data_IF_729444364023
#
_entry.id   IF_729444364023
#
_cell.length_a   1.000
_cell.length_b   1.000
_cell.length_c   1.000
_cell.angle_alpha   90.00
_cell.angle_beta   90.00
_cell.angle_gamma   90.00
#
_symmetry.space_group_name_H-M   'P 1'
#
loop_
_entity.id
_entity.type
_entity.pdbx_description
1 polymer ?
#
# COMPACT_ATOMS: atom_id res chain seq x y z
N UNK A 1 15.45 -15.04 -20.98
CA UNK A 1 14.87 -15.66 -19.58
C UNK A 1 14.38 -13.64 -18.70
N UNK A 2 15.24 -12.77 -18.76
CA UNK A 2 14.96 -11.88 -18.11
C UNK A 2 14.42 -10.93 -18.75
N UNK A 3 14.23 -10.90 -19.92
CA UNK A 3 13.57 -10.00 -20.60
C UNK A 3 11.77 -10.26 -21.04
N UNK A 4 11.86 -11.78 -21.32
CA UNK A 4 10.31 -12.57 -20.92
C UNK A 4 9.54 -12.09 -19.41
N UNK A 5 10.25 -12.18 -17.87
CA UNK A 5 10.22 -12.08 -16.53
C UNK A 5 9.44 -10.39 -16.47
N UNK A 6 10.52 -9.29 -17.06
CA UNK A 6 9.98 -7.82 -17.35
C UNK A 6 8.53 -7.98 -17.78
N UNK A 7 8.23 -8.61 -19.45
CA UNK A 7 7.04 -7.95 -20.17
C UNK A 7 5.96 -8.87 -18.79
N UNK A 8 6.15 -10.67 -18.23
CA UNK A 8 4.91 -11.03 -17.35
C UNK A 8 4.78 -9.83 -16.38
N UNK A 9 5.26 -9.00 -15.64
CA UNK A 9 5.86 -8.42 -14.32
C UNK A 9 4.69 -7.01 -14.60
N UNK A 10 5.02 -6.71 -16.26
CA UNK A 10 4.57 -5.23 -16.48
C UNK A 10 2.78 -5.43 -17.21
N UNK A 11 2.69 -6.53 -17.79
CA UNK A 11 1.29 -7.57 -17.68
C UNK A 11 0.63 -7.15 -16.56
N UNK A 12 0.91 -7.76 -15.68
CA UNK A 12 0.32 -7.76 -14.34
C UNK A 12 0.02 -7.04 -13.66
N UNK A 13 0.81 -5.68 -13.89
CA UNK A 13 1.07 -4.22 -13.13
C UNK A 13 -0.58 -3.83 -13.84
N UNK A 14 -0.59 -4.13 -14.88
CA UNK A 14 -1.80 -3.30 -16.08
C UNK A 14 -3.07 -3.99 -15.62
N UNK A 15 -3.07 -5.47 -15.27
CA UNK A 15 -4.34 -5.89 -15.10
C UNK A 15 -4.80 -5.27 -13.94
N UNK A 16 -3.47 -5.65 -12.40
CA UNK A 16 -4.08 -4.38 -11.25
C UNK A 16 -4.67 -3.49 -11.44
N UNK A 17 -3.67 -2.32 -12.14
CA UNK A 17 -4.14 -1.02 -12.40
C UNK A 17 -5.90 -1.03 -13.10
N UNK A 18 -5.99 -1.55 -14.36
CA UNK A 18 -7.52 -1.73 -14.93
C UNK A 18 -8.30 -2.31 -13.75
N UNK A 19 -8.22 -3.16 -12.85
CA UNK A 19 -8.90 -3.26 -11.66
C UNK A 19 -9.24 -2.70 -11.05
N UNK A 20 -8.21 -1.79 -10.23
CA UNK A 20 -8.09 -0.81 -9.06
C UNK A 20 -8.79 0.42 -9.85
N UNK A 21 -8.71 0.86 -10.94
CA UNK A 21 -8.74 1.57 -11.68
C UNK A 21 -10.28 1.71 -12.17
N UNK A 22 -10.43 0.51 -13.14
CA UNK A 22 -11.62 0.27 -13.65
C UNK A 22 -12.89 0.13 -12.84
N UNK A 23 -12.68 -0.67 -11.81
CA UNK A 23 -14.07 -1.37 -11.03
C UNK A 23 -14.85 0.12 -10.20
N UNK A 24 -14.14 0.47 -9.74
CA UNK A 24 -14.37 1.77 -9.08
C UNK A 24 -15.10 2.83 -10.22
N UNK A 25 -14.38 3.46 -11.29
CA UNK A 25 -15.12 3.93 -12.19
C UNK A 25 -15.79 3.41 -12.78
N UNK A 26 -16.28 2.33 -12.89
CA UNK A 26 -17.42 1.36 -13.88
C UNK A 26 -18.95 1.80 -12.82
N UNK A 27 -18.42 1.58 -11.42
CA UNK A 27 -19.64 1.23 -10.75
C UNK A 27 -19.88 3.18 -9.76
N UNK A 28 -19.18 3.62 -10.27
CA UNK A 28 -19.33 5.30 -10.26
C UNK A 28 -20.24 5.53 -11.27
N UNK A 29 -19.63 5.46 -12.83
CA UNK A 29 -20.14 5.51 -14.03
C UNK A 29 -22.10 4.96 -14.01
N UNK A 30 -21.42 3.84 -13.87
CA UNK A 30 -23.41 3.23 -13.56
C UNK A 30 -23.81 3.79 -12.45
N UNK A 31 -23.61 4.43 -11.21
CA UNK A 31 -24.46 5.02 -10.46
C UNK A 31 -24.93 6.21 -10.72
N UNK A 32 -24.12 7.23 -11.47
CA UNK A 32 -23.97 8.72 -12.10
C UNK A 32 -24.67 8.48 -13.44
N UNK A 33 -24.68 7.55 -13.97
CA UNK A 33 -26.34 7.34 -15.02
C UNK A 33 -27.38 7.15 -14.94
N UNK A 34 -27.38 6.13 -14.12
CA UNK A 34 -28.67 5.88 -13.47
C UNK A 34 -29.57 7.34 -12.55
N UNK A 35 -28.76 7.89 -11.93
CA UNK A 35 -29.14 9.00 -11.06
C UNK A 35 -29.61 10.32 -12.23
N UNK A 36 -29.21 10.01 -13.27
CA UNK A 36 -29.25 11.28 -14.49
C UNK A 36 -30.12 10.66 -15.31
N UNK A 37 -30.85 9.51 -15.23
CA UNK A 37 -32.12 9.45 -15.89
C UNK A 37 -33.47 9.97 -16.06
N UNK A 38 -34.26 10.11 -16.68
CA UNK A 38 -35.59 10.83 -16.22
C UNK A 38 -36.69 9.91 -15.42
N UNK A 39 -37.21 10.88 -14.21
CA UNK A 39 -38.15 10.37 -13.48
C UNK A 39 -39.43 9.55 -14.45
N UNK A 40 -39.52 8.36 -13.91
CA UNK A 40 -40.35 7.59 -14.83
C UNK A 40 -40.18 6.85 -15.92
N UNK A 41 -39.22 7.10 -16.08
CA UNK A 41 -38.81 5.79 -17.29
C UNK A 41 -38.55 4.48 -17.38
N UNK A 42 -38.11 4.31 -16.03
CA UNK A 42 -37.70 3.04 -16.02
C UNK A 42 -37.81 2.76 -14.04
N UNK A 43 -38.90 2.34 -13.71
CA UNK A 43 -39.33 2.44 -12.52
C UNK A 43 -38.75 0.66 -11.73
N UNK A 44 -37.93 0.25 -12.41
CA UNK A 44 -37.54 -1.30 -11.58
C UNK A 44 -35.65 -0.77 -11.28
N UNK A 45 -35.21 -0.26 -11.84
CA UNK A 45 -33.95 0.47 -11.61
C UNK A 45 -33.88 1.23 -10.26
N UNK A 46 -33.03 1.03 -9.65
CA UNK A 46 -33.00 1.45 -8.06
C UNK A 46 -31.72 2.24 -8.47
N UNK A 47 -32.19 3.46 -8.85
CA UNK A 47 -31.78 4.93 -8.70
C UNK A 47 -30.67 4.97 -7.78
N UNK A 48 -29.45 5.63 -7.19
CA UNK A 48 -28.98 6.01 -6.00
C UNK A 48 -29.38 7.47 -5.50
N UNK A 49 -30.18 8.38 -5.59
CA UNK A 49 -30.94 9.48 -5.82
C UNK A 49 -29.47 10.46 -4.70
N UNK A 50 -28.59 10.93 -5.26
CA UNK A 50 -27.67 11.34 -4.59
C UNK A 50 -28.12 12.93 -4.25
N UNK A 51 -28.08 12.87 -3.08
CA UNK A 51 -28.33 14.63 -2.27
C UNK A 51 -29.41 15.31 -1.91
N UNK A 52 -30.75 13.96 -2.34
CA UNK A 52 -31.89 14.61 -2.05
C UNK A 52 -32.35 13.98 -0.78
N UNK A 53 -31.81 13.54 0.11
CA UNK A 53 -32.18 13.78 1.48
C UNK A 53 -31.02 13.91 2.29
N UNK A 54 -29.56 13.48 2.13
CA UNK A 54 -28.18 13.64 2.33
C UNK A 54 -27.37 13.82 0.99
N UNK A 55 -26.45 14.49 1.77
CA UNK A 55 -25.45 14.76 0.82
C UNK A 55 -24.52 13.68 0.43
N UNK A 56 -25.14 11.80 0.29
CA UNK A 56 -24.87 11.16 0.17
C UNK A 56 -26.44 10.24 -0.82
N UNK A 57 -26.21 8.90 -0.83
CA UNK A 57 -26.78 8.20 -1.10
C UNK A 57 -28.40 7.95 -0.35
N UNK A 58 -29.67 7.91 -1.12
CA UNK A 58 -30.73 8.11 -0.52
C UNK A 58 -31.16 7.40 0.35
N UNK A 59 -30.77 6.27 -0.06
CA UNK A 59 -31.39 4.81 1.24
C UNK A 59 -30.44 3.82 1.53
N UNK A 60 -30.71 3.24 2.46
CA UNK A 60 -29.66 1.84 2.87
C UNK A 60 -29.52 0.97 1.78
N UNK A 61 -30.64 0.80 1.22
CA UNK A 61 -30.85 -0.07 0.03
C UNK A 61 -30.06 0.43 -1.64
N UNK A 62 -29.73 1.76 -1.74
CA UNK A 62 -28.98 2.26 -2.69
C UNK A 62 -27.67 2.19 -2.41
N UNK A 63 -27.25 3.04 -0.83
CA UNK A 63 -25.62 2.64 -0.52
C UNK A 63 -25.10 1.09 -0.28
N UNK A 64 -26.00 0.25 0.00
CA UNK A 64 -25.40 -1.39 0.31
C UNK A 64 -25.37 -1.88 -1.54
N UNK A 65 -26.13 -1.36 -2.60
CA UNK A 65 -26.03 -1.93 -3.79
C UNK A 65 -24.92 -1.39 -4.52
N UNK A 66 -24.78 0.30 -4.19
CA UNK A 66 -23.54 0.88 -5.40
C UNK A 66 -22.06 0.50 -4.40
N UNK A 67 -22.12 0.72 -3.01
CA UNK A 67 -21.00 0.81 -2.01
C UNK A 67 -20.82 -0.12 -1.53
N UNK A 68 -21.53 -0.45 -0.56
CA UNK A 68 -20.91 -1.20 0.83
C UNK A 68 -21.37 -3.22 -0.07
N UNK A 69 -21.93 -3.26 -1.22
CA UNK A 69 -22.29 -4.73 -1.12
C UNK A 69 -20.23 -5.01 -2.27
N UNK A 70 -20.08 -3.73 -3.51
CA UNK A 70 -19.20 -4.40 -3.24
C UNK A 70 -17.99 -3.95 -2.98
N UNK A 71 -17.59 -3.64 -1.78
CA UNK A 71 -17.08 -3.10 -0.55
C UNK A 71 -16.90 -4.72 -0.14
N UNK A 72 -17.93 -5.25 0.63
CA UNK A 72 -18.09 -6.32 1.59
C UNK A 72 -17.39 -7.38 0.17
N UNK A 73 -17.80 -8.05 -0.36
CA UNK A 73 -17.18 -8.59 -1.51
C UNK A 73 -15.54 -8.60 -1.57
N UNK A 74 -15.40 -7.46 -1.51
CA UNK A 74 -13.58 -7.07 -1.81
C UNK A 74 -13.15 -7.59 -0.31
N UNK A 75 -13.75 -7.03 0.79
CA UNK A 75 -13.27 -7.88 2.14
C UNK A 75 -13.38 -9.35 2.05
N UNK A 76 -14.25 -9.94 1.89
CA UNK A 76 -14.46 -11.65 1.66
C UNK A 76 -13.50 -11.79 1.05
N UNK A 77 -13.24 -11.14 -0.67
CA UNK A 77 -11.91 -11.57 -1.02
C UNK A 77 -10.80 -11.68 -0.38
N UNK A 78 -10.36 -10.45 0.19
CA UNK A 78 -9.33 -9.96 0.65
C UNK A 78 -9.09 -11.09 2.12
N UNK A 79 -9.88 -11.29 2.79
CA UNK A 79 -9.91 -12.22 4.33
C UNK A 79 -9.31 -13.63 3.50
N UNK A 80 -10.29 -14.09 2.50
CA UNK A 80 -9.94 -15.37 2.00
C UNK A 80 -8.24 -15.29 1.85
N UNK A 81 -7.61 -14.59 0.97
CA UNK A 81 -6.22 -14.57 0.26
C UNK A 81 -5.66 -14.18 1.82
N UNK A 82 -5.90 -13.51 2.37
CA UNK A 82 -4.90 -13.49 3.48
C UNK A 82 -5.12 -14.68 4.66
N UNK A 83 -6.44 -15.48 4.59
CA UNK A 83 -6.29 -16.59 5.62
C UNK A 83 -5.13 -17.50 4.46
N UNK A 84 -5.31 -17.91 3.21
CA UNK A 84 -4.21 -18.39 2.48
C UNK A 84 -3.03 -18.32 2.51
N UNK A 85 -2.50 -17.07 2.20
CA UNK A 85 -0.89 -16.42 2.76
C UNK A 85 -0.78 -17.01 4.29
N UNK A 86 -1.45 -16.28 4.85
CA UNK A 86 -1.49 -16.88 6.57
C UNK A 86 -0.72 -18.20 7.04
N UNK A 87 -1.97 -19.59 6.00
CA UNK A 87 -1.48 -20.96 6.21
C UNK A 87 -0.23 -21.26 5.64
N UNK A 88 -0.11 -20.47 4.15
CA UNK A 88 0.71 -20.74 3.85
C UNK A 88 2.20 -20.49 4.52
N UNK A 89 2.36 -19.37 4.90
CA UNK A 89 3.05 -18.68 6.03
C UNK A 89 3.81 -19.79 7.46
N UNK A 90 3.01 -19.94 7.75
CA UNK A 90 2.11 -20.68 8.83
C UNK A 90 3.19 -22.56 8.97
N UNK A 91 2.26 -22.55 8.01
CA UNK A 91 2.58 -24.44 7.92
C UNK A 91 4.18 -24.40 7.19
N UNK A 92 4.30 -23.38 5.75
CA UNK A 92 5.77 -23.42 5.83
C UNK A 92 7.14 -22.50 6.38
N UNK A 93 6.68 -22.24 7.59
CA UNK A 93 7.80 -21.84 8.59
C UNK A 93 7.48 -23.15 9.41
N UNK A 94 6.14 -23.92 9.83
CA UNK A 94 5.99 -25.12 10.85
C UNK A 94 7.16 -26.61 10.32
N UNK A 95 7.20 -26.15 8.61
CA UNK A 95 8.19 -27.14 8.03
C UNK A 95 9.91 -27.41 7.81
N UNK A 96 10.23 -25.74 8.05
CA UNK A 96 11.23 -25.45 7.98
C UNK A 96 11.65 -24.87 9.51
N UNK A 97 12.33 -25.84 10.58
CA UNK A 97 12.18 -25.36 11.78
C UNK A 97 13.84 -25.54 11.38
N UNK A 98 14.65 -25.98 10.18
CA UNK A 98 16.01 -25.77 10.53
C UNK A 98 16.49 -24.69 9.04
N UNK A 99 17.49 -23.69 9.62
CA UNK A 99 17.99 -22.84 8.76
C UNK A 99 17.41 -21.17 9.12
N UNK A 100 17.99 -20.62 10.03
CA UNK A 100 18.55 -19.42 9.72
C UNK A 100 19.07 -18.84 8.97
N UNK A 101 17.76 -18.30 7.75
CA UNK A 101 17.87 -17.26 7.13
C UNK A 101 16.17 -16.70 6.73
N UNK A 102 15.74 -17.11 7.84
CA UNK A 102 13.76 -16.09 7.97
C UNK A 102 14.15 -14.73 8.26
N UNK A 103 14.17 -13.69 8.07
CA UNK A 103 13.97 -12.76 8.62
C UNK A 103 13.78 -11.76 7.18
N UNK A 104 13.73 -12.00 6.17
CA UNK A 104 13.69 -11.10 4.40
C UNK A 104 11.70 -12.03 4.55
N UNK A 105 11.25 -13.03 4.59
CA UNK A 105 10.20 -14.10 5.02
C UNK A 105 9.31 -13.20 5.87
N UNK A 106 9.84 -13.45 7.14
CA UNK A 106 8.84 -13.04 8.00
C UNK A 106 8.67 -11.50 8.40
N UNK A 107 9.88 -10.45 7.56
CA UNK A 107 9.10 -9.10 7.64
C UNK A 107 8.20 -9.07 6.88
N UNK A 108 8.32 -9.23 5.44
CA UNK A 108 6.90 -9.73 3.89
C UNK A 108 5.84 -9.91 4.66
N UNK A 109 5.72 -11.03 5.52
CA UNK A 109 4.53 -11.35 6.29
C UNK A 109 4.36 -10.43 7.36
N UNK A 110 4.88 -9.59 8.08
CA UNK A 110 4.70 -8.72 9.01
C UNK A 110 4.27 -7.42 8.38
N UNK A 111 4.64 -7.48 7.02
CA UNK A 111 3.95 -6.00 6.51
C UNK A 111 2.98 -6.13 6.07
N UNK A 112 2.38 -6.99 5.37
CA UNK A 112 1.42 -7.97 4.71
C UNK A 112 -0.13 -8.08 5.85
N UNK A 113 0.70 -8.69 6.76
CA UNK A 113 -0.30 -8.57 7.94
C UNK A 113 -0.70 -6.93 8.73
N UNK A 114 0.15 -6.09 8.63
CA UNK A 114 -0.22 -4.89 9.36
C UNK A 114 -1.23 -3.99 8.39
N UNK A 115 -1.01 -4.26 6.74
CA UNK A 115 -1.57 -3.76 5.68
C UNK A 115 -2.92 -4.25 5.36
N UNK A 116 -3.25 -5.35 6.03
CA UNK A 116 -4.65 -6.37 5.64
C UNK A 116 -5.64 -6.21 6.85
N UNK A 117 -4.64 -6.41 8.00
CA UNK A 117 -5.28 -5.37 9.54
C UNK A 117 -5.74 -4.46 9.45
N UNK A 118 -4.64 -3.50 9.06
CA UNK A 118 -5.33 -1.68 8.93
C UNK A 118 -6.42 -1.38 7.95
N UNK A 119 -6.39 -2.04 7.13
CA UNK A 119 -7.40 -2.01 5.91
C UNK A 119 -8.66 -2.72 6.31
N UNK A 120 -8.57 -4.07 6.52
CA UNK A 120 -9.51 -4.91 6.74
C UNK A 120 -10.65 -4.72 7.95
N UNK A 121 -9.97 -3.74 9.00
CA UNK A 121 -10.55 -3.77 10.34
C UNK A 121 -11.43 -2.71 10.15
N UNK A 122 -11.03 -1.54 9.35
CA UNK A 122 -11.66 -0.06 9.58
C UNK A 122 -12.61 -0.06 8.49
N UNK A 123 -12.76 -1.13 7.67
CA UNK A 123 -13.82 -1.56 6.67
C UNK A 123 -14.93 -2.49 7.03
N UNK A 124 -14.71 -3.20 7.78
CA UNK A 124 -15.34 -4.03 8.79
C UNK A 124 -16.29 -2.99 9.65
N UNK A 125 -15.38 -2.34 10.42
CA UNK A 125 -15.97 -1.05 11.36
C UNK A 125 -16.98 0.02 10.79
N UNK A 126 -16.76 0.38 9.53
CA UNK A 126 -17.69 0.99 9.02
C UNK A 126 -19.15 0.29 8.60
N UNK A 127 -18.95 -1.03 7.90
CA UNK A 127 -19.51 -2.15 7.87
C UNK A 127 -20.92 -2.16 8.67
N UNK A 128 -20.36 -2.37 10.04
CA UNK A 128 -21.00 -2.79 11.25
C UNK A 128 -21.34 -1.67 11.69
N UNK A 129 -21.04 -0.44 11.68
CA UNK A 129 -21.49 0.81 12.32
C UNK A 129 -22.76 1.35 11.24
N UNK A 130 -22.70 1.18 9.83
CA UNK A 130 -23.89 1.26 9.14
C UNK A 130 -25.18 0.20 9.45
N UNK A 131 -24.73 -1.40 9.49
CA UNK A 131 -25.77 -2.70 9.96
C UNK A 131 -26.58 -2.38 10.95
N UNK A 132 -26.00 -1.83 12.02
CA UNK A 132 -25.95 -2.27 13.48
C UNK A 132 -26.69 -0.64 14.18
N UNK A 133 -26.36 0.48 13.19
CA UNK A 133 -26.49 1.68 13.61
C UNK A 133 -26.21 1.89 15.06
N UNK A 134 -27.15 3.10 15.75
CA UNK A 134 -27.48 3.49 17.31
C UNK A 134 -27.27 4.41 17.37
N UNK A 135 -26.52 5.08 18.54
CA UNK A 135 -26.32 6.49 18.38
C UNK A 135 -24.76 6.69 17.96
N UNK A 136 -24.99 7.92 17.57
CA UNK A 136 -23.74 8.49 16.62
C UNK A 136 -22.61 8.69 17.04
N UNK A 137 -22.56 8.48 18.65
CA UNK A 137 -21.45 8.55 19.50
C UNK A 137 -20.40 7.60 19.43
N UNK A 138 -21.11 6.50 19.60
CA UNK A 138 -20.58 5.16 19.59
C UNK A 138 -19.35 5.11 18.56
N UNK A 139 -19.62 5.53 17.45
CA UNK A 139 -18.65 5.36 16.07
C UNK A 139 -17.92 6.25 15.82
N UNK A 140 -18.24 7.58 16.69
CA UNK A 140 -17.12 8.59 16.53
C UNK A 140 -15.37 7.98 16.24
N UNK A 141 -14.92 6.92 16.93
CA UNK A 141 -13.34 6.61 17.11
C UNK A 141 -13.38 6.15 16.15
N UNK A 142 -14.34 5.23 15.99
CA UNK A 142 -14.17 4.22 14.41
C UNK A 142 -13.86 4.92 12.83
N UNK A 143 -15.23 6.28 13.18
CA UNK A 143 -15.39 7.10 11.89
C UNK A 143 -13.73 8.04 11.56
N UNK A 144 -13.41 8.48 13.02
CA UNK A 144 -12.24 9.22 12.74
C UNK A 144 -10.96 8.33 12.58
N UNK A 145 -10.79 6.93 12.76
CA UNK A 145 -9.89 6.00 12.52
C UNK A 145 -10.04 5.90 10.99
N UNK A 146 -11.12 5.54 10.38
CA UNK A 146 -11.55 5.80 9.04
C UNK A 146 -11.09 6.96 8.26
N UNK A 147 -11.30 8.15 8.86
CA UNK A 147 -11.04 9.52 8.40
C UNK A 147 -9.43 9.91 8.12
N UNK A 148 -8.95 9.20 9.35
CA UNK A 148 -6.91 9.04 9.12
C UNK A 148 -6.58 7.87 8.56
N UNK A 149 -7.35 7.56 8.08
CA UNK A 149 -6.49 6.26 7.53
C UNK A 149 -5.48 6.23 6.71
N UNK A 150 -6.11 7.49 5.82
CA UNK A 150 -4.59 7.72 4.78
C UNK A 150 -3.42 7.99 5.56
N UNK A 151 -3.27 8.43 6.33
CA UNK A 151 -2.28 9.15 7.43
C UNK A 151 -1.29 8.11 7.77
N UNK A 152 -2.46 6.66 8.20
CA UNK A 152 -1.74 5.54 9.00
C UNK A 152 -1.04 4.93 8.23
N UNK A 153 -1.65 4.70 6.51
CA UNK A 153 -0.96 3.80 5.75
C UNK A 153 0.57 4.78 5.37
N UNK A 154 0.40 5.68 5.26
CA UNK A 154 1.67 6.44 5.04
C UNK A 154 2.57 6.61 5.94
N UNK A 155 2.12 6.39 7.16
CA UNK A 155 3.36 5.83 8.14
C UNK A 155 3.28 4.62 8.29
N UNK A 156 2.90 3.36 7.97
CA UNK A 156 2.85 2.41 8.08
C UNK A 156 3.75 2.16 6.52
N UNK A 157 3.87 2.72 5.30
CA UNK A 157 4.52 2.53 4.19
C UNK A 157 5.43 3.52 4.04
N UNK A 158 5.09 4.67 3.74
CA UNK A 158 6.17 6.08 3.59
C UNK A 158 7.25 6.43 4.93
N UNK A 159 7.40 5.60 6.31
CA UNK A 159 7.78 6.54 7.11
C UNK A 159 9.63 5.05 7.45
N UNK A 160 8.80 4.11 6.07
CA UNK A 160 10.08 2.97 6.39
C UNK A 160 11.25 3.22 6.30
N UNK A 161 12.93 3.12 7.16
CA UNK A 161 14.03 3.50 7.03
C UNK A 161 14.32 3.36 5.84
N UNK A 162 13.77 2.14 4.86
CA UNK A 162 14.33 1.73 3.70
C UNK A 162 13.81 2.77 2.65
N UNK A 163 12.45 3.89 2.63
CA UNK A 163 11.97 4.96 1.98
C UNK A 163 13.08 5.91 2.22
N UNK A 164 13.04 6.29 3.46
CA UNK A 164 13.86 7.19 3.79
C UNK A 164 15.41 7.15 3.27
N UNK A 165 15.84 6.75 3.46
CA UNK A 165 17.07 5.82 3.11
C UNK A 165 17.38 6.49 1.45
N UNK A 166 16.64 6.27 0.48
CA UNK A 166 16.57 6.43 -0.63
C UNK A 166 16.24 7.90 -1.12
N UNK A 167 15.20 8.59 -0.17
CA UNK A 167 14.80 9.97 -0.06
C UNK A 167 16.13 10.26 0.13
N UNK A 168 16.92 10.49 1.79
CA UNK A 168 18.54 10.65 1.52
C UNK A 168 19.32 10.79 -0.02
N UNK A 169 19.26 9.53 -0.63
CA UNK A 169 20.31 9.76 -1.84
C UNK A 169 19.91 10.60 -2.30
N UNK A 170 18.48 10.74 -2.60
CA UNK A 170 17.69 11.60 -3.95
C UNK A 170 18.34 13.30 -3.65
N UNK A 171 17.98 13.53 -2.15
CA UNK A 171 18.49 14.57 -1.90
C UNK A 171 19.97 15.09 -1.79
N UNK A 172 20.99 14.56 -1.71
CA UNK A 172 22.70 14.32 -1.13
C UNK A 172 22.73 13.96 -2.76
N UNK A 173 22.09 13.58 -4.01
CA UNK A 173 22.14 13.86 -5.32
C UNK A 173 21.84 15.34 -5.86
N UNK A 174 21.01 15.87 -5.31
CA UNK A 174 20.47 17.10 -5.60
C UNK A 174 21.26 18.09 -5.34
N UNK A 175 22.21 17.80 -4.05
CA UNK A 175 23.14 18.82 -3.56
C UNK A 175 24.13 19.20 -4.10
N UNK A 176 24.56 18.38 -5.34
CA UNK A 176 25.90 18.67 -5.97
C UNK A 176 25.58 19.01 -7.65
N UNK A 177 24.66 20.65 -7.48
CA UNK A 177 25.80 21.45 -8.61
C UNK A 177 26.56 22.29 -7.88
N UNK A 178 27.34 22.04 -8.16
CA UNK A 178 29.19 22.97 -8.23
C UNK A 178 29.97 22.10 -7.70
N UNK A 179 30.94 22.21 -8.14
CA UNK A 179 32.71 21.99 -7.90
C UNK A 179 33.12 21.79 -9.44
N UNK A 180 33.28 23.05 -10.37
CA UNK A 180 34.17 23.64 -10.74
C UNK A 180 35.12 23.96 -10.91
N UNK A 181 36.59 23.54 -10.95
CA UNK A 181 37.36 23.64 -10.89
C UNK A 181 39.12 22.82 -9.80
N UNK A 182 39.50 22.48 -10.57
CA UNK A 182 41.21 22.31 -9.39
C UNK A 182 41.24 21.13 -8.77
N UNK A 183 41.33 19.99 -9.22
CA UNK A 183 42.73 19.57 -8.77
C UNK A 183 43.36 19.09 -9.98
N UNK A 184 44.67 20.00 -9.96
CA UNK A 184 46.46 20.00 -10.53
C UNK A 184 46.23 18.31 -10.77
N UNK A 185 46.77 17.63 -11.64
CA UNK A 185 47.84 16.63 -12.52
C UNK A 185 49.07 16.72 -11.12
N UNK A 186 49.14 15.87 -10.42
CA UNK A 186 50.95 15.40 -10.28
C UNK A 186 51.18 14.43 -10.51
N UNK A 187 52.09 14.10 -11.66
CA UNK A 187 52.20 12.56 -12.04
C UNK A 187 53.25 11.78 -11.34
N UNK A 188 53.18 10.43 -11.47
CA UNK A 188 54.19 9.55 -11.33
C UNK A 188 54.91 9.61 -10.10
N UNK A 189 55.16 7.99 -9.72
CA UNK A 189 56.69 7.53 -8.86
C UNK A 189 56.08 6.36 -8.82
N UNK A 190 56.85 4.91 -9.68
CA UNK A 190 56.59 3.63 -9.16
C UNK A 190 57.98 3.43 -7.89
N UNK A 191 57.43 2.65 -6.77
CA UNK A 191 57.80 1.45 -6.57
C UNK A 191 57.69 0.99 -5.13
N UNK A 192 57.50 -0.44 -5.06
CA UNK A 192 56.81 -1.74 -3.86
C UNK A 192 58.25 -1.88 -2.82
N UNK A 193 57.75 -1.47 -1.56
CA UNK A 193 58.84 -2.44 -0.14
C UNK A 193 57.94 -2.39 1.03
N UNK A 194 57.93 -4.06 0.75
CA UNK A 194 57.26 -4.96 2.14
C UNK A 194 57.64 -3.97 3.58
N UNK A 195 57.18 -3.12 4.58
CA UNK A 195 57.33 -3.91 5.87
C UNK A 195 56.57 -3.63 6.74
N UNK A 196 56.25 -4.38 7.87
CA UNK A 196 54.95 -4.65 9.00
C UNK A 196 55.35 -3.93 9.85
N UNK A 197 54.06 -3.57 10.69
CA UNK A 197 53.76 -3.52 12.27
C UNK A 197 52.73 -2.70 12.99
N UNK A 198 51.60 -3.10 13.07
CA UNK A 198 51.23 -2.32 14.61
C UNK A 198 50.19 -1.27 14.24
N UNK A 199 48.51 -1.98 14.78
CA UNK A 199 47.63 -1.35 15.08
C UNK A 199 47.13 -0.05 15.30
N UNK A 200 46.36 0.24 14.46
CA UNK A 200 44.85 1.20 14.92
C UNK A 200 43.80 1.15 14.12
N UNK A 201 42.53 0.73 14.86
CA UNK A 201 41.36 0.85 15.02
C UNK A 201 40.45 1.88 14.15
N UNK A 202 40.59 1.37 12.56
CA UNK A 202 39.59 2.24 12.07
C UNK A 202 38.32 1.72 11.25
N UNK A 203 37.31 1.91 11.67
CA UNK A 203 35.78 1.16 11.18
C UNK A 203 35.41 1.93 9.40
N UNK A 204 35.33 1.15 8.87
CA UNK A 204 35.16 1.41 7.60
C UNK A 204 34.64 2.53 7.56
N UNK A 205 34.52 3.93 6.99
CA UNK A 205 33.82 4.90 6.97
C UNK A 205 32.17 4.83 6.18
N UNK A 206 31.85 4.32 7.03
CA UNK A 206 30.24 4.21 6.68
C UNK A 206 30.06 5.68 5.31
N UNK A 207 30.14 5.81 4.51
CA UNK A 207 29.90 7.19 3.70
C UNK A 207 28.33 6.80 3.73
N UNK A 208 27.78 7.45 5.07
CA UNK A 208 26.31 7.64 5.01
C UNK A 208 25.97 8.48 4.39
N UNK A 209 25.09 8.52 3.21
CA UNK A 209 24.12 9.53 3.07
C UNK A 209 22.55 9.17 2.99
#
# INVERSE_FOLDING_TARGET
PASLDKGQEACRLRVYELYAWGGPLTIAAVAAILDNLPDGSHPNFLKPRFGQQRCWFYGDAELLSYFFGPIGVLLLLNVTLFAATARELTCGLWKTEVVKSNTERATLGRVCLKLVVVMGVTWVADVVSWAVGGPDYVWYLTDLINALQGVLIFAVVGCQPQVWAAVKRLWCLAENPTDGNNVRSSSSHALPSLNDHNTSITKPVETLC
#
